data_IF_391757090502
#
_entry.id   IF_391757090502
#
_cell.length_a   1.000
_cell.length_b   1.000
_cell.length_c   1.000
_cell.angle_alpha   90.00
_cell.angle_beta   90.00
_cell.angle_gamma   90.00
#
_symmetry.space_group_name_H-M   'P 1'
#
loop_
_entity.id
_entity.type
_entity.pdbx_description
1 polymer ?
#
# COMPACT_ATOMS: atom_id res chain seq x y z
N UNK A 1 -4.71 -22.52 0.94
CA UNK A 1 -5.94 -22.45 0.27
C UNK A 1 -7.06 -21.55 0.61
N UNK A 2 -7.69 -20.71 0.48
CA UNK A 2 -8.61 -20.07 0.97
C UNK A 2 -10.00 -19.74 -0.15
N UNK A 3 -11.43 -19.44 0.80
CA UNK A 3 -12.57 -18.84 -0.46
C UNK A 3 -12.76 -17.72 0.07
N UNK A 4 -12.76 -16.96 -0.89
CA UNK A 4 -13.67 -15.38 -0.56
C UNK A 4 -14.86 -15.41 -1.45
N UNK A 5 -15.73 -14.99 -0.52
CA UNK A 5 -17.70 -14.65 -0.83
C UNK A 5 -17.28 -12.94 -0.37
N UNK A 6 -17.80 -12.35 -2.17
CA UNK A 6 -18.00 -11.00 -2.65
C UNK A 6 -19.57 -10.91 -2.61
N UNK A 7 -19.98 -10.38 -1.28
CA UNK A 7 -21.70 -10.19 -1.70
C UNK A 7 -21.94 -8.24 -1.58
N UNK A 8 -22.59 -7.74 -2.31
CA UNK A 8 -23.36 -6.38 -2.29
C UNK A 8 -24.71 -6.59 -1.76
N UNK A 9 -24.49 -5.35 -1.36
CA UNK A 9 -25.81 -5.21 -0.12
C UNK A 9 -25.96 -3.57 0.09
N UNK A 10 -26.96 -3.26 0.80
CA UNK A 10 -26.97 -1.93 1.37
C UNK A 10 -26.18 -1.99 2.60
N UNK A 11 -25.25 -0.52 2.85
CA UNK A 11 -25.17 -0.96 4.39
C UNK A 11 -25.99 -0.84 5.35
N UNK A 12 -27.27 -0.77 5.56
CA UNK A 12 -27.98 -0.75 6.48
C UNK A 12 -28.54 -2.28 6.98
N UNK A 13 -28.06 -3.21 6.16
CA UNK A 13 -28.42 -4.52 6.30
C UNK A 13 -26.84 -5.12 6.73
N UNK A 14 -26.19 -4.55 6.42
CA UNK A 14 -25.07 -5.64 6.80
C UNK A 14 -24.12 -5.98 7.93
N UNK A 15 -24.89 -5.26 9.08
CA UNK A 15 -24.84 -5.94 10.57
C UNK A 15 -25.54 -6.87 10.79
N UNK A 16 -26.53 -7.41 10.14
CA UNK A 16 -27.59 -8.84 10.16
C UNK A 16 -26.98 -9.80 9.46
N UNK A 17 -26.82 -9.63 8.26
CA UNK A 17 -25.37 -10.51 7.86
C UNK A 17 -24.64 -10.99 8.17
N UNK A 18 -23.75 -9.74 8.57
CA UNK A 18 -22.46 -10.11 9.26
C UNK A 18 -22.16 -11.56 10.07
N UNK A 19 -23.35 -11.52 11.23
CA UNK A 19 -23.71 -12.29 12.12
C UNK A 19 -24.07 -13.88 11.40
N UNK A 20 -24.88 -13.73 10.54
CA UNK A 20 -25.09 -15.13 9.54
C UNK A 20 -23.44 -15.65 9.07
N UNK A 21 -22.67 -14.98 8.28
CA UNK A 21 -21.57 -14.99 7.63
C UNK A 21 -20.39 -15.90 8.57
N UNK A 22 -20.59 -15.14 10.11
CA UNK A 22 -19.44 -15.08 10.99
C UNK A 22 -19.82 -16.91 11.52
N UNK A 23 -21.75 -16.90 11.63
CA UNK A 23 -22.44 -18.62 12.19
C UNK A 23 -21.78 -19.27 11.02
N UNK A 24 -21.34 -19.31 10.03
CA UNK A 24 -21.27 -19.90 8.93
C UNK A 24 -19.80 -20.09 8.54
N UNK A 25 -18.96 -19.37 9.29
CA UNK A 25 -17.24 -19.79 9.24
C UNK A 25 -16.78 -18.91 8.30
N UNK A 26 -17.27 -17.99 8.46
CA UNK A 26 -16.37 -16.29 8.10
C UNK A 26 -15.35 -16.06 8.89
N UNK A 27 -14.21 -16.16 8.90
CA UNK A 27 -12.86 -15.39 9.93
C UNK A 27 -12.98 -14.16 9.23
N UNK A 28 -13.04 -13.75 8.17
CA UNK A 28 -13.13 -12.29 8.25
C UNK A 28 -14.14 -11.43 7.19
N UNK A 29 -14.51 -9.81 7.90
CA UNK A 29 -15.51 -9.75 6.87
C UNK A 29 -14.91 -8.38 6.54
N UNK A 30 -14.59 -7.98 5.32
CA UNK A 30 -14.24 -6.55 4.99
C UNK A 30 -14.43 -5.59 3.77
N UNK A 31 -15.14 -4.66 4.18
CA UNK A 31 -16.20 -3.46 3.14
C UNK A 31 -15.33 -2.99 2.52
N UNK A 32 -16.32 -2.92 1.19
CA UNK A 32 -15.14 -2.03 -0.14
C UNK A 32 -16.74 -1.13 -0.59
N UNK A 33 -16.36 -0.21 -0.77
CA UNK A 33 -17.55 0.89 -1.70
C UNK A 33 -17.84 -0.10 -3.30
N UNK A 34 -19.27 -0.07 -3.04
CA UNK A 34 -19.42 -0.26 -4.25
C UNK A 34 -19.91 0.93 -5.59
N UNK A 35 -19.78 1.88 -5.50
CA UNK A 35 -20.48 2.79 -6.20
C UNK A 35 -18.93 3.60 -6.75
N UNK A 36 -17.57 4.14 -6.02
CA UNK A 36 -17.30 4.69 -5.43
C UNK A 36 -17.66 6.51 -5.30
N UNK A 37 -18.06 6.21 -3.99
CA UNK A 37 -18.77 7.08 -2.91
C UNK A 37 -17.55 7.85 -2.14
N UNK A 38 -17.66 9.00 -2.64
CA UNK A 38 -16.19 9.59 -1.40
C UNK A 38 -16.97 9.40 -0.40
N UNK A 39 -16.22 9.27 0.81
CA UNK A 39 -16.61 9.39 2.13
C UNK A 39 -15.38 10.20 2.85
N UNK A 40 -16.49 11.63 3.04
CA UNK A 40 -15.46 12.63 3.79
C UNK A 40 -15.63 12.53 5.08
N UNK A 41 -14.45 13.02 5.68
CA UNK A 41 -14.50 13.12 7.21
C UNK A 41 -15.63 12.99 8.12
N UNK A 42 -16.26 12.58 8.81
CA UNK A 42 -17.37 12.36 9.93
C UNK A 42 -16.98 12.55 10.94
N UNK A 43 -17.97 12.60 12.02
CA UNK A 43 -17.66 12.87 13.63
C UNK A 43 -16.35 11.89 14.31
N UNK A 44 -15.90 12.53 14.99
CA UNK A 44 -15.48 11.79 15.84
C UNK A 44 -15.95 10.21 16.41
N UNK A 45 -15.12 9.33 16.44
CA UNK A 45 -15.95 7.80 16.38
C UNK A 45 -17.18 7.35 15.49
N UNK A 46 -17.31 7.73 14.35
CA UNK A 46 -18.62 7.46 13.85
C UNK A 46 -17.26 6.73 12.97
N UNK A 47 -17.97 5.48 12.43
CA UNK A 47 -17.61 4.65 11.15
C UNK A 47 -18.21 4.69 9.97
N UNK A 48 -18.28 6.10 8.91
CA UNK A 48 -19.22 5.30 8.35
C UNK A 48 -18.88 4.32 6.91
N UNK A 49 -20.23 3.77 7.09
CA UNK A 49 -20.12 3.21 5.46
C UNK A 49 -20.55 3.82 4.37
N UNK A 50 -20.42 3.17 3.32
CA UNK A 50 -21.12 3.66 2.13
C UNK A 50 -22.56 3.57 1.97
N UNK A 51 -23.67 3.94 1.24
CA UNK A 51 -24.71 3.56 1.27
C UNK A 51 -25.19 2.18 0.48
N UNK A 52 -23.92 2.01 -0.21
CA UNK A 52 -23.90 0.41 -1.16
C UNK A 52 -22.60 -0.09 -0.67
N UNK A 53 -22.09 -1.15 -0.32
CA UNK A 53 -20.98 -1.86 -0.22
C UNK A 53 -21.00 -3.35 -0.50
N UNK A 54 -19.42 -3.46 -0.61
CA UNK A 54 -19.57 -4.75 -0.79
C UNK A 54 -18.73 -5.39 0.18
N UNK A 55 -19.13 -7.17 1.13
CA UNK A 55 -19.00 -7.47 1.57
C UNK A 55 -18.04 -8.58 0.95
N UNK A 56 -16.63 -8.49 1.56
CA UNK A 56 -15.73 -9.52 1.23
C UNK A 56 -15.51 -10.30 2.30
N UNK A 57 -16.14 -11.65 2.53
CA UNK A 57 -15.96 -12.70 3.30
C UNK A 57 -15.03 -13.84 3.39
N UNK A 58 -13.98 -14.03 4.12
CA UNK A 58 -12.96 -14.63 3.92
C UNK A 58 -13.50 -16.07 4.44
N UNK A 59 -13.26 -17.70 3.93
CA UNK A 59 -13.43 -18.65 4.60
C UNK A 59 -12.20 -19.56 3.99
N UNK A 60 -11.94 -20.81 5.30
CA UNK A 60 -11.11 -21.85 5.18
C UNK A 60 -11.05 -22.45 4.01
N UNK A 61 -10.48 -22.96 3.38
CA UNK A 61 -10.79 -23.42 2.09
C UNK A 61 -11.45 -24.70 2.15
N UNK A 62 -11.65 -25.58 3.07
CA UNK A 62 -12.11 -26.82 3.81
C UNK A 62 -13.51 -26.64 4.09
N UNK A 63 -14.32 -25.30 4.35
CA UNK A 63 -15.46 -24.90 4.64
C UNK A 63 -16.92 -24.97 3.32
N UNK A 64 -17.52 -25.99 3.20
CA UNK A 64 -18.59 -25.70 2.53
C UNK A 64 -19.20 -24.93 2.34
N UNK A 65 -19.49 -24.11 1.31
CA UNK A 65 -20.18 -22.54 1.42
C UNK A 65 -21.32 -23.08 0.44
N UNK A 66 -22.34 -24.11 0.20
CA UNK A 66 -23.14 -24.34 -0.82
C UNK A 66 -24.71 -24.29 -0.41
N UNK A 67 -24.99 -24.61 1.14
CA UNK A 67 -25.80 -24.25 2.10
C UNK A 67 -26.04 -22.66 2.36
N UNK A 68 -24.99 -22.14 2.33
CA UNK A 68 -24.34 -20.51 2.31
C UNK A 68 -25.02 -19.98 1.58
N UNK A 69 -24.31 -20.34 0.10
CA UNK A 69 -25.17 -19.69 -0.97
C UNK A 69 -26.37 -20.08 -1.81
N UNK A 70 -27.26 -21.09 -1.21
CA UNK A 70 -28.54 -21.12 -1.21
C UNK A 70 -29.45 -20.16 -0.39
N UNK A 71 -29.00 -19.95 0.73
CA UNK A 71 -29.42 -18.91 1.78
C UNK A 71 -30.02 -17.77 1.22
N UNK A 72 -28.33 -17.37 0.65
CA UNK A 72 -28.08 -16.26 0.07
C UNK A 72 -28.88 -15.67 -0.86
N UNK A 73 -28.63 -16.30 -1.66
CA UNK A 73 -29.43 -16.20 -3.33
C UNK A 73 -31.09 -15.72 -2.63
N UNK A 74 -32.17 -16.55 -2.00
CA UNK A 74 -33.23 -16.03 -1.71
C UNK A 74 -32.81 -15.00 -0.59
N UNK A 75 -32.02 -14.38 -0.22
CA UNK A 75 -31.96 -12.83 0.22
C UNK A 75 -32.36 -11.92 -0.27
N UNK A 76 -33.53 -11.04 -0.05
CA UNK A 76 -33.65 -10.01 -0.82
C UNK A 76 -33.06 -8.54 -0.02
N UNK A 77 -32.31 -8.69 0.66
CA UNK A 77 -31.58 -7.61 1.01
C UNK A 77 -30.07 -7.49 -0.09
N UNK A 78 -29.70 -8.81 -0.57
CA UNK A 78 -28.72 -8.77 -1.76
C UNK A 78 -29.06 -8.08 -3.08
N UNK A 79 -28.49 -7.05 -3.46
CA UNK A 79 -28.12 -6.65 -4.40
C UNK A 79 -28.32 -7.00 -5.87
N UNK A 80 -27.55 -7.58 -5.69
CA UNK A 80 -27.13 -8.45 -6.79
C UNK A 80 -26.84 -9.82 -6.47
N UNK A 81 -27.92 -10.69 -6.91
CA UNK A 81 -27.78 -11.98 -6.50
C UNK A 81 -26.87 -12.81 -7.69
N UNK A 82 -26.84 -12.29 -8.88
CA UNK A 82 -25.85 -13.24 -10.17
C UNK A 82 -24.02 -12.57 -9.87
N UNK A 83 -23.79 -12.06 -8.67
CA UNK A 83 -22.59 -11.04 -8.34
C UNK A 83 -22.11 -12.57 -7.01
N UNK A 84 -22.94 -13.27 -6.53
CA UNK A 84 -22.47 -14.05 -5.68
C UNK A 84 -21.17 -15.21 -6.12
N UNK A 85 -20.24 -14.70 -6.42
CA UNK A 85 -18.96 -15.20 -6.74
C UNK A 85 -18.44 -15.92 -5.55
N UNK A 86 -17.69 -17.28 -5.41
CA UNK A 86 -16.87 -17.73 -4.63
C UNK A 86 -15.50 -17.73 -5.29
N UNK A 87 -14.60 -16.92 -5.14
CA UNK A 87 -13.08 -16.90 -5.72
C UNK A 87 -12.66 -17.89 -5.05
N UNK A 88 -11.50 -19.01 -5.19
CA UNK A 88 -10.41 -19.78 -5.04
C UNK A 88 -9.15 -18.39 -4.71
N UNK A 89 -8.81 -17.94 -3.27
CA UNK A 89 -7.59 -17.41 -3.13
C UNK A 89 -6.47 -18.23 -3.18
N UNK A 90 -5.59 -18.91 -3.49
CA UNK A 90 -4.32 -19.33 -3.27
C UNK A 90 -3.03 -19.00 -2.69
N UNK A 91 -3.09 -19.79 -1.68
CA UNK A 91 -2.17 -19.56 -0.46
C UNK A 91 -0.81 -19.10 -0.97
N UNK A 92 -0.50 -17.45 -1.51
CA UNK A 92 0.32 -17.46 -2.09
C UNK A 92 1.38 -16.87 -0.91
N UNK A 93 2.82 -16.76 -1.02
CA UNK A 93 3.88 -16.56 -0.08
C UNK A 93 3.60 -14.44 -0.69
N UNK A 94 2.36 -13.87 0.67
CA UNK A 94 2.00 -12.90 0.38
C UNK A 94 3.67 -11.58 0.78
N UNK A 95 4.87 -12.51 1.43
CA UNK A 95 5.95 -11.71 1.74
C UNK A 95 6.42 -11.32 0.76
N UNK A 96 6.55 -12.47 -0.38
CA UNK A 96 7.31 -12.23 -1.58
C UNK A 96 6.57 -11.73 -3.01
N UNK A 97 5.36 -11.81 -2.88
CA UNK A 97 4.27 -11.11 -3.77
C UNK A 97 4.33 -9.79 -4.57
N UNK A 98 4.47 -8.93 -3.53
CA UNK A 98 4.35 -7.45 -3.72
C UNK A 98 5.92 -7.12 -4.19
N UNK A 99 6.88 -7.96 -4.26
CA UNK A 99 8.58 -8.15 -4.77
C UNK A 99 8.60 -7.81 -5.92
N UNK A 100 7.53 -8.64 -6.70
CA UNK A 100 7.58 -8.78 -8.37
C UNK A 100 6.69 -7.75 -8.54
N UNK A 101 6.02 -6.73 -7.99
CA UNK A 101 5.19 -5.73 -8.41
C UNK A 101 6.12 -4.30 -8.30
N UNK A 102 7.16 -4.22 -7.41
CA UNK A 102 8.28 -3.73 -7.69
C UNK A 102 9.34 -3.74 -8.39
N UNK A 103 9.27 -2.62 -9.28
CA UNK A 103 9.98 -2.57 -10.43
C UNK A 103 10.58 -1.21 -10.45
N UNK A 104 11.96 -1.34 -10.98
CA UNK A 104 13.06 0.44 -11.19
C UNK A 104 12.25 1.41 -11.69
N UNK A 105 12.22 2.41 -10.88
CA UNK A 105 11.34 3.43 -11.06
C UNK A 105 12.54 4.39 -11.53
N UNK A 106 11.90 5.24 -12.92
CA UNK A 106 12.84 6.23 -13.27
C UNK A 106 12.13 7.91 -12.93
N UNK A 107 13.00 8.99 -12.17
CA UNK A 107 12.61 10.15 -12.14
C UNK A 107 13.57 10.99 -12.57
N UNK A 108 12.72 11.71 -13.57
CA UNK A 108 13.73 12.57 -14.29
C UNK A 108 14.63 11.56 -15.61
N UNK A 109 16.30 12.01 -15.61
CA UNK A 109 16.69 11.59 -16.63
C UNK A 109 18.20 11.29 -16.03
N UNK A 110 18.60 10.97 -14.74
CA UNK A 110 19.74 11.16 -14.29
C UNK A 110 19.11 10.06 -12.76
N UNK A 111 18.13 9.92 -12.24
CA UNK A 111 17.59 8.94 -10.87
C UNK A 111 16.87 7.60 -11.73
N UNK A 112 17.16 7.15 -10.52
CA UNK A 112 16.58 5.44 -10.16
C UNK A 112 16.02 5.36 -9.18
N UNK A 113 15.16 4.93 -8.87
CA UNK A 113 14.92 4.18 -7.40
C UNK A 113 14.44 2.83 -8.00
N UNK A 114 14.99 1.89 -7.31
CA UNK A 114 15.13 0.45 -7.42
C UNK A 114 15.46 -0.36 -5.95
N UNK A 115 14.58 -1.59 -6.08
CA UNK A 115 14.91 -2.32 -4.64
C UNK A 115 16.12 -3.40 -5.49
N UNK A 116 16.68 -3.61 -4.02
CA UNK A 116 17.91 -4.05 -3.39
C UNK A 116 18.22 -5.50 -5.11
N UNK A 117 17.26 -6.31 -5.12
CA UNK A 117 17.34 -7.29 -5.51
C UNK A 117 17.23 -7.19 -7.00
N UNK A 118 17.34 -5.79 -7.65
CA UNK A 118 17.28 -5.37 -9.20
C UNK A 118 18.08 -4.92 -9.55
N UNK A 119 18.41 -4.98 -10.73
CA UNK A 119 19.98 -4.57 -11.50
C UNK A 119 19.72 -3.11 -12.25
N UNK A 120 20.67 -2.28 -11.77
CA UNK A 120 20.35 -0.86 -11.95
C UNK A 120 20.17 -0.67 -13.51
N UNK A 121 19.24 -0.28 -13.84
CA UNK A 121 19.01 -0.19 -15.98
C UNK A 121 19.80 0.72 -16.50
N UNK A 122 20.22 1.88 -15.51
CA UNK A 122 21.71 2.72 -16.01
C UNK A 122 22.46 2.66 -15.09
N UNK A 123 23.66 2.11 -14.85
CA UNK A 123 24.86 2.27 -14.05
C UNK A 123 25.79 3.22 -13.59
N UNK A 124 25.29 4.20 -14.80
CA UNK A 124 25.95 5.37 -14.70
C UNK A 124 24.85 6.85 -14.24
N UNK A 125 24.03 6.62 -13.91
CA UNK A 125 22.86 7.27 -12.88
C UNK A 125 22.87 7.35 -11.64
N UNK A 126 22.08 8.36 -11.21
CA UNK A 126 21.56 8.10 -9.73
C UNK A 126 21.09 6.78 -9.20
N UNK A 127 21.76 5.41 -8.82
CA UNK A 127 20.92 4.66 -8.92
C UNK A 127 20.52 4.51 -6.90
N UNK A 128 19.33 4.83 -6.36
CA UNK A 128 18.43 4.77 -4.81
C UNK A 128 18.29 3.06 -4.55
N UNK A 129 18.94 2.39 -4.14
CA UNK A 129 18.61 1.40 -3.20
C UNK A 129 17.56 1.46 -2.34
N UNK A 130 15.97 1.06 -2.34
CA UNK A 130 15.17 1.24 -1.52
C UNK A 130 14.42 0.16 -1.83
N UNK A 131 14.60 -0.79 -0.56
CA UNK A 131 13.47 -1.92 -0.47
C UNK A 131 12.06 -1.38 0.57
N UNK A 132 10.95 -1.52 -0.18
CA UNK A 132 9.62 -1.46 0.39
C UNK A 132 9.67 -1.86 1.78
N UNK A 133 9.62 -1.15 3.23
CA UNK A 133 9.37 -1.40 4.28
C UNK A 133 8.40 -0.61 4.94
N UNK A 134 8.39 -0.95 6.56
CA UNK A 134 7.22 -0.05 7.38
C UNK A 134 7.36 1.20 7.20
N UNK A 135 8.62 1.94 6.86
CA UNK A 135 8.66 3.78 6.44
C UNK A 135 8.12 3.94 5.12
N UNK A 136 7.20 5.57 5.60
CA UNK A 136 6.83 5.91 4.95
C UNK A 136 7.63 6.27 3.42
N UNK A 137 7.31 6.21 2.17
CA UNK A 137 8.18 6.38 1.18
C UNK A 137 8.71 6.02 0.42
N UNK A 138 8.33 5.35 -0.23
CA UNK A 138 8.49 4.31 -1.43
C UNK A 138 8.75 5.21 -2.87
N UNK A 139 8.47 6.24 -3.01
CA UNK A 139 8.38 6.76 -3.96
C UNK A 139 7.61 6.56 -4.71
N UNK A 140 6.29 5.89 -4.65
CA UNK A 140 5.00 5.62 -5.65
C UNK A 140 4.16 6.58 -4.97
N UNK A 141 4.23 7.33 -4.17
CA UNK A 141 3.45 8.42 -4.03
C UNK A 141 3.48 9.78 -4.87
N UNK A 142 2.56 10.40 -5.32
CA UNK A 142 2.38 11.56 -5.89
C UNK A 142 3.47 12.52 -5.74
N UNK A 143 3.11 12.94 -4.77
CA UNK A 143 3.81 13.56 -3.82
C UNK A 143 5.37 13.65 -4.10
N UNK A 144 5.66 12.67 -3.51
CA UNK A 144 7.26 11.86 -3.18
C UNK A 144 7.53 11.54 -4.97
N UNK A 145 7.22 11.61 -5.69
CA UNK A 145 7.74 11.51 -7.21
C UNK A 145 8.27 12.83 -7.75
N UNK A 146 6.76 13.81 -7.26
CA UNK A 146 7.38 15.82 -7.96
C UNK A 146 8.55 16.10 -7.19
N UNK A 147 8.69 15.65 -6.18
CA UNK A 147 10.34 16.21 -4.97
C UNK A 147 10.74 15.58 -6.03
N UNK A 148 11.33 14.42 -5.98
CA UNK A 148 12.37 13.69 -6.58
C UNK A 148 12.69 13.94 -8.28
N UNK A 149 11.22 14.18 -8.65
CA UNK A 149 11.64 14.97 -10.14
C UNK A 149 12.38 16.42 -10.13
N UNK A 150 12.02 17.30 -8.73
CA UNK A 150 12.27 18.61 -8.95
C UNK A 150 13.84 18.84 -8.53
N UNK A 151 14.22 17.24 -7.81
CA UNK A 151 15.55 17.47 -7.18
C UNK A 151 16.67 16.89 -8.13
N UNK A 152 16.33 16.09 -9.06
CA UNK A 152 17.19 15.26 -10.18
C UNK A 152 17.12 16.83 -11.01
N UNK A 153 16.01 17.84 -10.93
CA UNK A 153 16.31 19.00 -12.09
C UNK A 153 16.94 20.21 -11.77
N UNK A 154 17.15 20.29 -9.88
CA UNK A 154 17.66 21.03 -9.49
C UNK A 154 19.28 21.45 -9.46
N UNK A 155 19.75 22.09 -9.50
CA UNK A 155 21.81 22.03 -9.07
C UNK A 155 21.99 22.30 -7.61
N UNK A 156 22.20 20.91 -7.14
CA UNK A 156 21.40 20.72 -5.80
C UNK A 156 23.23 20.28 -5.40
N UNK A 157 24.27 20.19 -6.50
CA UNK A 157 25.66 19.72 -6.27
C UNK A 157 26.65 20.60 -5.14
N UNK A 158 25.97 22.00 -4.94
CA UNK A 158 27.08 23.23 -3.84
C UNK A 158 25.88 23.50 -2.70
N UNK A 159 24.80 23.01 -2.58
CA UNK A 159 23.71 22.94 -1.81
C UNK A 159 23.77 22.26 -0.39
N UNK A 160 23.15 22.83 0.62
CA UNK A 160 22.68 22.05 1.89
C UNK A 160 21.03 21.79 1.47
N UNK A 161 20.66 20.46 1.66
CA UNK A 161 19.37 20.09 1.54
C UNK A 161 18.97 19.82 3.10
N UNK A 162 17.63 20.16 3.42
CA UNK A 162 17.30 19.66 4.86
C UNK A 162 16.08 18.69 4.08
N UNK A 163 15.97 17.57 4.84
CA UNK A 163 14.39 16.67 4.32
C UNK A 163 13.69 16.75 5.68
N UNK A 164 13.09 17.43 6.25
CA UNK A 164 12.32 17.42 7.09
C UNK A 164 10.50 16.76 6.69
N UNK A 165 10.56 15.51 8.02
CA UNK A 165 9.92 14.63 7.95
C UNK A 165 10.40 13.72 6.53
N UNK A 166 11.23 12.78 6.82
CA UNK A 166 12.49 12.49 6.24
C UNK A 166 11.62 11.11 6.05
N UNK A 167 10.92 10.22 7.08
CA UNK A 167 10.37 9.25 6.86
C UNK A 167 11.55 7.50 6.51
N UNK A 168 11.11 7.36 5.05
CA UNK A 168 12.26 6.37 4.62
C UNK A 168 13.91 6.51 4.10
N UNK A 169 13.64 7.81 4.27
CA UNK A 169 14.84 8.97 3.74
C UNK A 169 15.28 9.55 2.18
N UNK A 170 14.29 8.83 1.70
CA UNK A 170 14.20 8.77 0.16
C UNK A 170 14.72 9.83 -0.32
N UNK A 171 14.40 11.02 -0.30
CA UNK A 171 14.21 12.53 -0.66
C UNK A 171 15.81 13.17 -0.42
N UNK A 172 16.19 12.46 0.83
CA UNK A 172 17.24 13.00 1.68
C UNK A 172 18.42 12.62 0.97
N UNK A 173 18.20 11.00 0.81
CA UNK A 173 18.75 9.98 0.13
C UNK A 173 19.63 10.33 -1.36
N UNK A 174 18.27 10.85 -2.17
CA UNK A 174 18.41 10.79 -3.34
C UNK A 174 19.01 12.47 -3.41
N UNK A 175 19.18 13.16 -2.57
CA UNK A 175 19.49 14.72 -2.89
C UNK A 175 21.01 14.19 -2.63
N UNK A 176 21.72 13.32 -1.58
CA UNK A 176 23.31 12.97 -1.42
C UNK A 176 23.78 12.34 -2.78
N UNK A 177 22.81 11.24 -3.42
CA UNK A 177 22.78 10.91 -4.58
C UNK A 177 23.25 11.75 -6.03
N UNK A 178 22.40 12.87 -6.01
CA UNK A 178 22.64 13.85 -6.83
C UNK A 178 23.85 14.47 -6.46
N UNK A 179 24.64 14.97 -5.75
CA UNK A 179 25.84 15.67 -5.14
C UNK A 179 25.08 16.46 -4.35
N UNK A 180 24.57 16.74 -3.42
CA UNK A 180 24.16 17.69 -2.54
C UNK A 180 25.79 17.32 -1.35
N UNK A 181 25.78 18.95 -0.92
CA UNK A 181 26.94 18.98 -0.02
C UNK A 181 26.86 18.35 1.23
N UNK A 182 25.82 18.70 1.66
CA UNK A 182 25.35 18.16 3.10
C UNK A 182 23.51 18.14 2.81
N UNK A 183 23.69 17.13 3.53
CA UNK A 183 21.89 16.61 3.75
C UNK A 183 21.85 16.54 4.98
N UNK A 184 20.53 16.92 5.60
CA UNK A 184 20.05 16.94 7.00
C UNK A 184 18.87 16.55 6.78
N UNK A 185 18.60 15.10 7.13
CA UNK A 185 17.38 14.48 7.60
C UNK A 185 16.58 14.60 8.70
N UNK A 186 15.20 14.74 9.07
CA UNK A 186 14.52 15.19 10.43
C UNK A 186 13.05 14.82 9.81
N UNK A 187 13.17 13.54 11.44
CA UNK A 187 11.82 13.50 11.61
C UNK A 187 11.12 13.39 12.96
N UNK A 188 10.20 13.11 13.55
CA UNK A 188 9.26 12.73 14.77
C UNK A 188 9.69 11.72 15.40
N UNK A 189 9.62 10.52 14.24
CA UNK A 189 9.17 9.49 14.49
C UNK A 189 10.81 8.86 14.61
N UNK A 190 10.93 7.64 15.74
CA UNK A 190 12.31 7.47 16.07
C UNK A 190 12.16 6.25 14.90
N UNK A 191 11.21 5.22 14.30
CA UNK A 191 11.32 4.32 13.17
C UNK A 191 11.41 4.81 11.86
N UNK A 192 11.13 6.36 11.50
CA UNK A 192 11.52 6.63 10.57
C UNK A 192 13.09 7.04 10.32
N UNK A 193 13.72 7.65 11.35
CA UNK A 193 15.28 7.92 11.70
C UNK A 193 15.99 6.70 11.65
N UNK A 194 15.73 5.55 12.04
CA UNK A 194 16.34 4.37 11.93
C UNK A 194 15.98 3.65 10.73
N UNK A 195 14.90 4.10 9.56
CA UNK A 195 14.73 3.36 8.31
C UNK A 195 15.78 4.37 7.22
N UNK A 196 15.66 5.82 7.55
CA UNK A 196 16.73 6.54 6.98
C UNK A 196 17.89 5.95 7.43
N UNK A 197 18.97 5.86 8.12
CA UNK A 197 19.97 5.07 8.58
C UNK A 197 20.30 4.05 7.90
N UNK A 198 19.60 2.89 8.00
CA UNK A 198 19.40 1.97 7.07
C UNK A 198 19.35 1.79 5.79
N UNK A 199 18.66 2.89 5.34
CA UNK A 199 19.00 3.26 3.51
C UNK A 199 20.00 3.89 3.25
N UNK A 200 20.46 4.68 4.25
CA UNK A 200 21.85 5.59 3.76
C UNK A 200 22.71 4.42 3.79
N UNK A 201 23.14 3.42 4.41
CA UNK A 201 23.91 2.51 4.66
C UNK A 201 23.64 1.74 3.34
N UNK A 202 22.90 1.26 3.11
CA UNK A 202 22.56 0.56 1.62
C UNK A 202 23.11 1.04 0.37
N UNK A 203 22.87 3.07 0.74
CA UNK A 203 23.42 3.09 -0.50
C UNK A 203 24.91 3.66 -0.33
N UNK A 204 25.65 3.09 0.90
CA UNK A 204 26.76 3.76 0.68
C UNK A 204 27.33 5.58 0.74
N UNK A 205 25.97 6.12 1.45
CA UNK A 205 25.92 7.75 2.45
C UNK A 205 26.41 7.24 3.17
N UNK A 206 28.22 7.67 3.65
CA UNK A 206 28.25 7.97 4.88
C UNK A 206 27.25 9.27 6.15
N UNK A 207 27.71 8.66 7.30
CA UNK A 207 26.96 9.80 8.25
C UNK A 207 28.02 10.88 8.19
N UNK A 208 27.61 11.82 8.19
CA UNK A 208 27.91 13.31 8.60
C UNK A 208 27.96 14.00 9.31
#
# INVERSE_FOLDING_TARGET
>A
MWRQLKIQLKSEDASELEQTLFKSGALSISYLDAEDQPVFQKEPNSTPLWDNAFLLCLFDGNVELDSLLADLKGNTRILNNENLAVEVIEDKDWERSWMEDFKPMQFGEKLWILPSWEIPPDPTAANLMLDPGLAFGSGTHTTTSLCLRWLEKSAIDTKEVIDYGCGSGVLAIAAALLGAKKVHAVDNDPQAIAATLDNSYRNNIAEG
#
